data_IF_232411834633
#
_entry.id   IF_232411834633
#
_cell.length_a   1.000
_cell.length_b   1.000
_cell.length_c   1.000
_cell.angle_alpha   90.00
_cell.angle_beta   90.00
_cell.angle_gamma   90.00
#
_symmetry.space_group_name_H-M   'P 1'
#
loop_
_entity.id
_entity.type
_entity.pdbx_description
1 polymer ?
#
# COMPACT_ATOMS: atom_id res chain seq x y z
N UNK A 1 14.31 -38.18 -44.55
CA UNK A 1 13.90 -38.32 -43.37
C UNK A 1 14.17 -37.17 -42.59
N UNK A 2 13.38 -35.61 -42.99
CA UNK A 2 13.72 -34.94 -41.80
C UNK A 2 13.05 -35.27 -40.67
N UNK A 3 13.62 -34.82 -39.51
CA UNK A 3 13.33 -34.60 -37.96
C UNK A 3 12.55 -33.35 -38.04
N UNK A 4 11.29 -33.62 -37.58
CA UNK A 4 10.45 -32.40 -36.94
C UNK A 4 10.56 -32.52 -35.66
N UNK A 5 10.85 -31.61 -34.97
CA UNK A 5 10.89 -31.43 -33.58
C UNK A 5 9.52 -30.76 -33.00
N UNK A 6 7.95 -31.32 -32.73
CA UNK A 6 7.12 -30.66 -32.61
C UNK A 6 7.16 -29.89 -31.21
N UNK A 7 7.22 -28.94 -30.41
CA UNK A 7 6.80 -28.92 -29.05
C UNK A 7 5.98 -29.48 -28.15
N UNK A 8 6.82 -30.88 -27.64
CA UNK A 8 5.57 -31.41 -26.71
C UNK A 8 5.16 -30.45 -25.36
N UNK A 9 5.83 -29.10 -25.33
CA UNK A 9 4.99 -28.85 -24.12
C UNK A 9 4.20 -27.83 -24.03
N UNK A 10 3.47 -28.05 -25.04
CA UNK A 10 1.96 -26.96 -24.81
C UNK A 10 1.15 -26.92 -24.12
N UNK A 11 1.23 -27.95 -22.91
CA UNK A 11 0.18 -28.36 -22.60
C UNK A 11 0.35 -28.22 -21.07
N UNK A 12 1.23 -28.01 -20.53
CA UNK A 12 2.60 -27.56 -18.92
C UNK A 12 1.74 -26.12 -18.20
N UNK A 13 1.26 -25.16 -19.21
CA UNK A 13 0.46 -23.78 -18.59
C UNK A 13 -1.08 -24.47 -19.12
N UNK A 14 -1.52 -24.36 -17.55
CA UNK A 14 -3.13 -24.11 -17.66
C UNK A 14 -3.72 -22.68 -18.22
N UNK A 15 -4.74 -22.98 -18.65
CA UNK A 15 -5.28 -22.05 -19.85
C UNK A 15 -5.72 -20.93 -18.38
N UNK A 16 -6.27 -19.76 -19.44
CA UNK A 16 -6.28 -18.76 -18.12
C UNK A 16 -7.52 -18.26 -18.21
N UNK A 17 -8.05 -19.60 -16.49
CA UNK A 17 -9.10 -20.15 -16.12
C UNK A 17 -9.50 -17.95 -15.42
N UNK A 18 -10.70 -17.79 -15.54
CA UNK A 18 -11.11 -16.38 -14.74
C UNK A 18 -11.45 -16.28 -13.63
N UNK A 19 -11.01 -17.91 -12.81
CA UNK A 19 -10.86 -17.54 -11.22
C UNK A 19 -10.50 -18.88 -11.36
N UNK A 20 -9.28 -19.58 -10.40
CA UNK A 20 -9.00 -20.48 -10.27
C UNK A 20 -9.24 -21.33 -8.69
N UNK A 21 -10.44 -20.66 -8.08
CA UNK A 21 -10.75 -20.79 -6.54
C UNK A 21 -12.62 -21.77 -7.19
N UNK A 22 -13.02 -21.46 -8.69
CA UNK A 22 -14.45 -21.25 -9.35
C UNK A 22 -14.32 -23.30 -9.76
N UNK A 23 -13.16 -23.82 -10.24
CA UNK A 23 -13.07 -24.95 -10.58
C UNK A 23 -13.00 -26.49 -9.88
N UNK A 24 -14.40 -26.83 -9.67
CA UNK A 24 -14.76 -28.12 -9.19
C UNK A 24 -15.36 -27.58 -7.77
N UNK A 25 -15.80 -26.27 -7.74
CA UNK A 25 -16.95 -25.78 -6.91
C UNK A 25 -18.36 -26.66 -7.24
N UNK A 26 -19.17 -27.61 -6.27
CA UNK A 26 -20.67 -27.78 -6.37
C UNK A 26 -21.44 -26.48 -7.03
N UNK A 27 -22.02 -26.48 -8.25
CA UNK A 27 -22.95 -25.54 -8.63
C UNK A 27 -23.90 -24.83 -7.39
N UNK A 28 -24.54 -25.91 -6.90
CA UNK A 28 -25.33 -25.27 -5.84
C UNK A 28 -24.51 -24.56 -4.43
N UNK A 29 -23.49 -24.63 -3.69
CA UNK A 29 -22.47 -24.28 -3.04
C UNK A 29 -22.14 -23.11 -3.68
N UNK A 30 -22.25 -22.51 -5.18
CA UNK A 30 -21.84 -21.12 -5.44
C UNK A 30 -23.39 -20.46 -4.95
N UNK A 31 -24.73 -20.86 -5.49
CA UNK A 31 -25.80 -20.63 -5.30
C UNK A 31 -26.08 -20.16 -3.99
N UNK A 32 -25.99 -21.34 -2.96
CA UNK A 32 -25.89 -21.05 -1.34
C UNK A 32 -24.69 -19.62 -1.32
N UNK A 33 -23.89 -19.35 -2.04
CA UNK A 33 -22.35 -18.32 -1.45
C UNK A 33 -22.89 -17.12 -1.40
N UNK A 34 -23.66 -16.90 -3.29
CA UNK A 34 -24.57 -15.81 -3.55
C UNK A 34 -25.66 -15.28 -2.70
N UNK A 35 -26.28 -16.03 -2.40
CA UNK A 35 -27.43 -15.54 -1.72
C UNK A 35 -27.31 -15.46 -0.04
N UNK A 36 -26.13 -15.90 0.47
CA UNK A 36 -25.69 -15.51 2.06
C UNK A 36 -25.01 -14.12 1.60
N UNK A 37 -24.14 -13.71 0.72
CA UNK A 37 -23.62 -12.32 0.22
C UNK A 37 -24.33 -11.61 0.16
N UNK A 38 -26.02 -11.86 -0.66
CA UNK A 38 -27.53 -10.87 -1.01
C UNK A 38 -27.63 -11.03 0.33
N UNK A 39 -27.89 -11.35 1.53
CA UNK A 39 -28.11 -10.87 2.80
C UNK A 39 -27.07 -10.32 2.97
N UNK A 40 -25.99 -10.43 3.31
CA UNK A 40 -24.63 -9.48 3.71
C UNK A 40 -24.24 -8.18 3.28
N UNK A 41 -24.60 -8.20 2.00
CA UNK A 41 -25.03 -6.86 0.76
C UNK A 41 -26.02 -6.17 1.21
N UNK A 42 -27.39 -6.60 2.06
CA UNK A 42 -28.20 -5.99 2.43
C UNK A 42 -27.51 -4.59 3.26
N UNK A 43 -28.16 -3.73 2.34
CA UNK A 43 -27.73 -2.08 3.35
C UNK A 43 -28.09 -1.86 4.93
N UNK A 44 -26.74 -2.76 5.77
CA UNK A 44 -27.04 -1.85 7.29
C UNK A 44 -26.17 -0.73 6.73
N UNK A 45 -27.37 0.33 7.51
CA UNK A 45 -26.98 1.46 7.71
C UNK A 45 -25.21 1.81 7.91
N UNK A 46 -24.97 3.23 7.35
CA UNK A 46 -23.86 4.09 7.31
C UNK A 46 -22.98 3.22 8.58
N UNK A 47 -21.51 2.06 8.25
CA UNK A 47 -21.03 1.37 8.75
C UNK A 47 -20.57 2.93 9.22
N UNK A 48 -19.77 2.65 10.99
CA UNK A 48 -19.41 3.44 12.23
C UNK A 48 -18.15 3.85 11.16
N UNK A 49 -17.77 5.08 11.26
CA UNK A 49 -16.22 5.50 11.14
C UNK A 49 -15.35 5.07 11.49
N UNK A 50 -14.33 4.32 11.49
CA UNK A 50 -13.51 3.90 12.35
C UNK A 50 -12.63 5.62 12.77
N UNK A 51 -12.98 5.83 14.37
CA UNK A 51 -12.25 6.83 14.61
C UNK A 51 -11.14 6.93 15.08
N UNK A 52 -10.23 7.20 14.15
CA UNK A 52 -8.75 6.98 14.56
C UNK A 52 -8.15 6.99 15.75
N UNK A 53 -7.90 6.33 16.28
CA UNK A 53 -6.70 6.10 17.51
C UNK A 53 -5.52 6.19 17.94
N UNK A 54 -4.96 7.24 18.78
CA UNK A 54 -3.49 7.45 18.67
C UNK A 54 -3.06 8.33 17.49
N UNK A 55 -1.84 8.96 18.08
CA UNK A 55 -1.12 10.16 17.66
C UNK A 55 -1.12 10.14 16.11
N UNK A 56 -0.68 8.65 15.55
CA UNK A 56 -0.28 8.20 14.19
C UNK A 56 -1.95 7.89 13.34
N UNK A 57 -2.59 7.74 14.44
CA UNK A 57 -3.86 7.25 13.14
C UNK A 57 -4.45 9.04 13.26
N UNK A 58 -4.33 9.49 14.12
CA UNK A 58 -4.99 10.81 13.87
C UNK A 58 -4.56 12.06 12.50
N UNK A 59 -2.80 11.63 12.37
CA UNK A 59 -2.39 12.32 11.27
C UNK A 59 -2.54 11.50 10.12
N UNK A 60 -2.75 10.42 9.91
CA UNK A 60 -2.98 9.74 8.65
C UNK A 60 -4.95 9.97 7.92
N UNK A 61 -5.53 10.22 9.25
CA UNK A 61 -6.97 10.45 8.74
C UNK A 61 -7.25 12.14 8.38
N UNK A 62 -6.29 12.93 8.59
CA UNK A 62 -5.75 14.00 8.51
C UNK A 62 -5.72 14.41 7.17
N UNK A 63 -4.57 13.65 6.64
CA UNK A 63 -3.67 13.48 5.49
C UNK A 63 -3.63 12.72 3.89
N UNK A 64 -4.32 11.35 4.76
CA UNK A 64 -4.23 10.18 3.84
C UNK A 64 -5.45 9.42 3.59
N UNK A 65 -6.71 10.41 4.21
CA UNK A 65 -7.91 9.58 4.16
C UNK A 65 -9.35 10.37 3.40
N UNK A 66 -9.56 9.63 2.87
CA UNK A 66 -10.93 10.00 1.90
C UNK A 66 -10.76 11.65 1.55
N UNK A 67 -11.65 12.46 1.89
CA UNK A 67 -11.82 13.84 1.02
C UNK A 67 -10.69 14.83 1.79
N UNK A 68 -9.47 14.20 2.30
CA UNK A 68 -8.77 14.67 3.28
C UNK A 68 -7.37 14.61 2.40
N UNK A 69 -7.31 13.55 1.65
CA UNK A 69 -6.35 12.85 1.11
C UNK A 69 -5.67 13.87 0.17
N UNK A 70 -4.54 14.67 0.91
CA UNK A 70 -3.61 15.81 0.32
C UNK A 70 -2.19 15.97 0.11
N UNK A 71 -1.67 16.23 -0.46
CA UNK A 71 0.21 16.74 -0.90
C UNK A 71 1.15 16.80 0.58
N UNK A 72 0.21 17.67 1.12
CA UNK A 72 1.34 18.08 2.14
C UNK A 72 1.65 17.09 3.25
N UNK A 73 1.23 15.55 3.36
CA UNK A 73 2.56 14.98 4.05
C UNK A 73 4.14 14.79 3.38
N UNK A 74 3.58 14.83 2.08
CA UNK A 74 4.93 14.79 0.95
C UNK A 74 5.95 16.34 1.68
N UNK A 75 5.37 17.59 1.72
CA UNK A 75 6.09 18.35 2.16
C UNK A 75 6.64 18.63 3.57
N UNK A 76 5.52 18.13 4.51
CA UNK A 76 6.00 17.45 5.85
C UNK A 76 7.68 16.90 5.86
N UNK A 77 7.48 15.64 4.72
CA UNK A 77 8.56 15.22 4.88
C UNK A 77 9.77 15.66 4.58
N UNK A 78 9.79 16.56 3.42
CA UNK A 78 10.98 17.61 2.75
C UNK A 78 11.47 18.27 3.41
N UNK A 79 9.94 18.77 4.88
CA UNK A 79 10.58 19.72 5.50
C UNK A 79 11.28 19.07 6.45
N UNK A 80 10.98 17.79 6.91
CA UNK A 80 11.66 17.26 7.93
C UNK A 80 13.43 16.64 7.27
N UNK A 81 13.39 16.31 6.29
CA UNK A 81 14.48 15.90 6.09
C UNK A 81 15.79 17.32 5.79
N UNK A 82 15.03 18.08 5.32
CA UNK A 82 15.63 19.82 5.20
C UNK A 82 16.46 20.12 6.75
N UNK A 83 15.69 20.34 7.47
CA UNK A 83 15.71 20.46 8.86
C UNK A 83 16.94 19.29 9.56
N UNK A 84 16.16 18.37 9.59
CA UNK A 84 17.63 16.85 9.72
C UNK A 84 18.61 17.06 9.11
N UNK A 85 18.67 16.81 8.05
CA UNK A 85 20.07 17.44 7.13
C UNK A 85 20.64 18.32 7.58
N UNK A 86 20.35 19.51 7.59
CA UNK A 86 21.02 21.14 8.09
C UNK A 86 21.61 20.65 9.23
N UNK A 87 20.58 20.02 10.53
CA UNK A 87 21.15 19.76 11.81
C UNK A 87 21.98 18.99 12.15
N UNK A 88 22.53 18.04 11.33
CA UNK A 88 23.51 17.03 11.31
C UNK A 88 24.41 17.38 10.22
N UNK A 89 24.68 18.38 9.45
CA UNK A 89 25.61 19.19 8.91
C UNK A 89 26.35 20.27 9.75
N UNK A 90 25.73 20.90 10.00
CA UNK A 90 25.87 21.50 11.39
C UNK A 90 26.77 21.16 12.94
N UNK A 91 26.26 19.54 13.03
CA UNK A 91 27.04 18.75 14.17
C UNK A 91 27.84 18.47 13.61
N UNK A 92 28.26 17.80 12.66
CA UNK A 92 29.24 17.32 12.06
C UNK A 92 30.61 18.03 11.64
N UNK A 93 30.16 18.88 10.84
CA UNK A 93 30.63 20.25 9.83
C UNK A 93 30.99 21.23 10.37
N UNK A 94 29.52 22.31 10.15
CA UNK A 94 30.32 23.56 10.80
C UNK A 94 30.51 24.15 11.89
N UNK A 95 29.80 23.03 13.18
CA UNK A 95 30.39 23.89 14.08
C UNK A 95 31.78 23.72 14.55
N UNK A 96 32.38 22.66 13.61
CA UNK A 96 34.01 23.01 14.08
C UNK A 96 34.46 23.38 13.35
N UNK A 97 33.88 24.32 12.35
CA UNK A 97 34.74 25.70 11.45
C UNK A 97 34.50 27.08 12.15
N UNK A 98 33.61 26.73 13.03
CA UNK A 98 33.15 27.57 13.78
C UNK A 98 34.07 28.28 15.15
N UNK A 99 34.46 26.89 15.94
CA UNK A 99 34.80 26.64 17.07
C UNK A 99 36.62 27.22 16.58
N UNK A 100 36.87 26.90 15.23
CA UNK A 100 38.22 26.86 14.64
C UNK A 100 38.26 28.03 14.23
N UNK A 101 37.99 29.36 13.91
CA UNK A 101 37.87 30.39 13.92
C UNK A 101 38.40 31.57 14.88
N UNK A 102 37.47 31.04 16.57
CA UNK A 102 38.23 31.99 17.66
C UNK A 102 39.67 31.35 18.09
N UNK A 103 40.33 30.72 17.72
CA UNK A 103 41.62 30.60 17.97
C UNK A 103 43.19 30.77 17.40
N UNK A 104 42.47 31.63 16.67
CA UNK A 104 43.58 32.43 15.74
C UNK A 104 44.27 33.92 16.42
#
# INVERSE_FOLDING_TARGET
>A
MSFIIRRQLSTLIPPKIASAKNIGSNPAAKRLASVVEFYKALPQGPAPQVKPTGLIGRYKEKYFNGDNATGKPLLHLSAFVLIFGYSLEYYFHLRHHKDGAEHH
#
